data_IF_502019307403
#
_entry.id   IF_502019307403
#
_cell.length_a   1.000
_cell.length_b   1.000
_cell.length_c   1.000
_cell.angle_alpha   90.00
_cell.angle_beta   90.00
_cell.angle_gamma   90.00
#
_symmetry.space_group_name_H-M   'P 1'
#
loop_
_entity.id
_entity.type
_entity.pdbx_description
1 polymer ?
#
# COMPACT_ATOMS: atom_id res chain seq x y z
N UNK A 1 -42.57 3.87 -19.96
CA UNK A 1 -42.23 2.67 -19.40
C UNK A 1 -40.58 3.61 -19.08
N UNK A 2 -39.84 4.32 -18.60
CA UNK A 2 -38.98 4.66 -18.43
C UNK A 2 -37.01 4.50 -18.71
N UNK A 3 -36.90 4.54 -19.74
CA UNK A 3 -35.72 4.70 -20.45
C UNK A 3 -34.63 5.71 -20.84
N UNK A 4 -35.01 6.83 -19.67
CA UNK A 4 -33.84 8.04 -20.61
C UNK A 4 -33.32 8.28 -19.35
N UNK A 5 -32.51 7.63 -18.40
CA UNK A 5 -31.84 8.30 -17.30
C UNK A 5 -30.39 7.66 -17.02
N UNK A 6 -29.83 6.95 -18.02
CA UNK A 6 -28.72 6.54 -18.52
C UNK A 6 -27.69 7.16 -19.25
N UNK A 7 -27.55 8.60 -19.89
CA UNK A 7 -27.17 9.45 -20.18
C UNK A 7 -25.73 9.29 -19.74
N UNK A 8 -24.99 8.51 -19.15
CA UNK A 8 -23.89 8.47 -18.66
C UNK A 8 -22.86 8.75 -19.95
N UNK A 9 -22.25 10.07 -19.32
CA UNK A 9 -21.17 11.06 -20.32
C UNK A 9 -20.08 9.95 -19.94
N UNK A 10 -20.10 9.00 -20.66
CA UNK A 10 -18.79 8.66 -20.85
C UNK A 10 -17.44 9.14 -21.49
N UNK A 11 -16.78 9.35 -20.53
CA UNK A 11 -15.35 10.05 -20.92
C UNK A 11 -14.67 8.64 -21.59
N UNK A 12 -15.20 9.43 -23.26
CA UNK A 12 -14.31 8.23 -23.86
C UNK A 12 -12.31 7.73 -23.80
N UNK A 13 -11.70 9.02 -23.29
CA UNK A 13 -10.88 8.65 -23.26
C UNK A 13 -10.36 7.91 -21.52
N UNK A 14 -11.05 8.04 -20.99
CA UNK A 14 -11.72 6.90 -19.85
C UNK A 14 -11.61 5.48 -20.30
N UNK A 15 -12.71 5.52 -20.64
CA UNK A 15 -12.85 4.17 -21.63
C UNK A 15 -11.83 3.71 -22.31
N UNK A 16 -10.84 4.26 -23.17
CA UNK A 16 -10.04 4.28 -23.81
C UNK A 16 -8.70 3.43 -23.13
N UNK A 17 -8.90 4.23 -22.03
CA UNK A 17 -8.06 3.63 -21.04
C UNK A 17 -8.14 2.48 -20.67
N UNK A 18 -9.06 2.36 -20.42
CA UNK A 18 -9.68 1.00 -19.59
C UNK A 18 -9.41 -0.21 -20.20
N UNK A 19 -9.97 -0.10 -21.39
CA UNK A 19 -9.58 -0.95 -22.83
C UNK A 19 -8.28 -1.45 -23.14
N UNK A 20 -7.81 -0.21 -23.27
CA UNK A 20 -5.80 -0.68 -22.85
C UNK A 20 -5.38 -0.92 -22.01
N UNK A 21 -5.60 -1.04 -20.48
CA UNK A 21 -4.89 -1.70 -19.70
C UNK A 21 -5.93 -3.20 -19.38
N UNK A 22 -7.27 -3.27 -19.78
CA UNK A 22 -7.28 -4.32 -19.68
C UNK A 22 -7.03 -5.68 -20.95
N UNK A 23 -7.40 -4.80 -21.97
CA UNK A 23 -6.80 -5.84 -23.36
C UNK A 23 -5.54 -5.72 -23.74
N UNK A 24 -4.60 -4.59 -23.24
CA UNK A 24 -2.86 -5.08 -23.75
C UNK A 24 -1.83 -5.12 -22.70
N UNK A 25 -0.91 -5.16 -22.62
CA UNK A 25 0.14 -5.33 -21.44
C UNK A 25 1.27 -4.07 -21.98
N UNK A 26 0.75 -3.10 -22.29
CA UNK A 26 1.54 -1.71 -22.74
C UNK A 26 1.62 -0.92 -21.22
N UNK A 27 2.31 -0.40 -21.04
CA UNK A 27 2.51 0.95 -20.30
C UNK A 27 1.69 2.10 -20.52
N UNK A 28 0.61 2.17 -19.39
CA UNK A 28 0.48 3.91 -19.64
C UNK A 28 0.40 5.14 -18.65
N UNK A 29 0.55 6.05 -18.84
CA UNK A 29 0.63 7.29 -17.87
C UNK A 29 -0.45 7.98 -18.25
N UNK A 30 -1.57 8.36 -17.16
CA UNK A 30 -2.68 8.57 -17.50
C UNK A 30 -2.93 9.96 -16.31
N UNK A 31 -2.56 11.39 -16.70
CA UNK A 31 -2.26 12.37 -16.50
C UNK A 31 -3.48 13.49 -16.78
N UNK A 32 -3.50 14.53 -16.14
CA UNK A 32 -4.63 15.91 -16.48
C UNK A 32 -4.65 16.24 -15.42
N UNK A 33 -6.27 17.03 -15.35
CA UNK A 33 -6.49 18.35 -14.30
C UNK A 33 -6.61 17.63 -13.21
N UNK A 34 -6.68 18.65 -11.96
CA UNK A 34 -7.06 18.08 -10.18
C UNK A 34 -9.22 18.25 -10.70
N UNK A 35 -9.61 17.33 -9.93
CA UNK A 35 -11.16 16.75 -9.71
C UNK A 35 -11.22 15.81 -11.24
N UNK A 36 -10.53 15.38 -11.92
CA UNK A 36 -10.58 14.41 -13.56
C UNK A 36 -11.11 13.44 -13.14
N UNK A 37 -11.37 12.87 -11.95
CA UNK A 37 -11.86 11.44 -11.68
C UNK A 37 -10.30 10.11 -11.61
N UNK A 38 -9.54 10.35 -11.67
CA UNK A 38 -8.14 9.83 -11.65
C UNK A 38 -8.37 8.62 -10.66
N UNK A 39 -8.71 9.34 -9.37
CA UNK A 39 -9.02 8.37 -8.43
C UNK A 39 -9.77 7.01 -8.71
N UNK A 40 -10.78 7.90 -9.16
CA UNK A 40 -12.29 6.80 -9.26
C UNK A 40 -11.73 6.24 -10.68
N UNK A 41 -11.32 6.20 -11.29
CA UNK A 41 -10.71 5.26 -12.15
C UNK A 41 -10.12 4.35 -11.99
N UNK A 42 -9.18 4.60 -11.10
CA UNK A 42 -7.76 3.52 -10.37
C UNK A 42 -8.63 2.93 -9.22
N UNK A 43 -9.55 3.43 -8.31
CA UNK A 43 -10.01 1.99 -8.17
C UNK A 43 -11.72 1.24 -8.58
N UNK A 44 -11.59 1.68 -9.33
CA UNK A 44 -13.15 0.93 -10.29
C UNK A 44 -11.77 -0.02 -10.73
N UNK A 45 -10.81 0.63 -11.42
CA UNK A 45 -9.84 -0.85 -12.55
C UNK A 45 -9.21 -1.78 -11.04
N UNK A 46 -9.01 -1.18 -10.35
CA UNK A 46 -8.54 -2.30 -8.94
C UNK A 46 -9.26 -3.11 -8.84
N UNK A 47 -11.25 -2.96 -8.62
CA UNK A 47 -11.71 -3.68 -8.41
C UNK A 47 -12.92 -4.85 -9.17
N UNK A 48 -13.18 -4.09 -10.61
CA UNK A 48 -13.75 -4.75 -11.34
C UNK A 48 -12.37 -4.97 -12.88
N UNK A 49 -11.46 -4.50 -12.83
CA UNK A 49 -10.39 -5.46 -13.85
C UNK A 49 -10.14 -6.64 -13.51
N UNK A 50 -9.98 -7.30 -14.73
CA UNK A 50 -9.82 -8.58 -15.23
C UNK A 50 -8.37 -8.96 -14.51
N UNK A 51 -7.27 -8.33 -14.48
CA UNK A 51 -5.89 -8.17 -14.09
C UNK A 51 -5.56 -8.51 -12.98
N UNK A 52 -4.60 -9.08 -12.02
CA UNK A 52 -4.25 -8.71 -10.38
C UNK A 52 -3.19 -7.74 -10.69
N UNK A 53 -3.91 -6.96 -9.76
CA UNK A 53 -3.38 -5.73 -9.81
C UNK A 53 -2.74 -5.29 -8.22
N UNK A 54 -1.81 -4.36 -8.17
CA UNK A 54 -1.38 -4.25 -6.88
C UNK A 54 -0.88 -2.63 -7.54
N UNK A 55 -1.30 -1.49 -6.18
CA UNK A 55 -1.63 -0.37 -5.97
C UNK A 55 -0.54 0.09 -5.12
N UNK A 56 0.07 0.86 -5.90
CA UNK A 56 1.83 1.10 -5.40
C UNK A 56 1.54 3.07 -5.04
N UNK A 57 1.85 3.59 -4.27
CA UNK A 57 2.11 5.33 -4.44
C UNK A 57 3.63 5.14 -3.41
N UNK A 58 3.91 6.86 -3.87
CA UNK A 58 5.47 7.25 -3.51
C UNK A 58 5.16 7.40 -1.86
N UNK A 59 4.09 8.14 -1.55
CA UNK A 59 3.81 8.29 0.00
C UNK A 59 2.91 7.21 0.86
N UNK A 60 2.74 7.51 2.47
CA UNK A 60 1.85 6.55 2.76
C UNK A 60 0.39 7.17 2.82
N UNK A 61 0.17 8.28 2.92
CA UNK A 61 -0.82 8.99 2.82
C UNK A 61 -1.64 8.70 1.17
N UNK A 62 -1.20 8.68 0.42
CA UNK A 62 -1.21 8.61 -1.27
C UNK A 62 -1.83 6.84 -0.88
N UNK A 63 -0.90 6.08 -0.77
CA UNK A 63 -1.00 4.89 -0.56
C UNK A 63 -2.32 4.55 -0.16
N UNK A 64 -2.43 4.87 1.16
CA UNK A 64 -3.69 4.58 2.14
C UNK A 64 -4.54 5.20 1.03
N UNK A 65 -4.93 6.44 0.43
CA UNK A 65 -5.92 7.15 0.01
C UNK A 65 -6.63 5.89 -1.65
N UNK A 66 -5.54 5.47 -2.29
CA UNK A 66 -5.88 4.69 -2.84
C UNK A 66 -6.20 3.18 -2.92
N UNK A 67 -5.79 2.80 -1.26
CA UNK A 67 -6.63 1.59 -0.96
C UNK A 67 -5.28 0.61 -1.30
N UNK A 68 -3.92 0.99 -1.58
CA UNK A 68 -2.75 0.17 -1.84
C UNK A 68 -1.54 0.45 -0.39
N UNK A 69 -0.31 0.18 -1.12
CA UNK A 69 0.71 -0.26 -0.34
C UNK A 69 1.98 0.84 -0.92
N UNK A 70 2.96 1.65 -0.36
CA UNK A 70 3.97 2.24 -0.25
C UNK A 70 5.29 1.75 -1.51
N UNK A 71 5.96 2.30 -2.10
CA UNK A 71 7.10 1.67 -3.32
C UNK A 71 7.58 0.90 -2.68
N UNK A 72 8.11 1.72 -1.25
CA UNK A 72 9.39 1.53 -0.31
C UNK A 72 8.77 -0.12 0.75
N UNK A 73 7.10 0.11 1.22
CA UNK A 73 6.53 -1.48 1.58
C UNK A 73 6.66 -2.27 0.60
N UNK A 74 6.21 -1.96 -0.24
CA UNK A 74 6.08 -3.12 -1.61
C UNK A 74 7.63 -4.16 -1.90
N UNK A 75 8.44 -3.13 -2.34
CA UNK A 75 9.94 -3.71 -2.94
C UNK A 75 10.55 -4.08 -1.95
N UNK A 76 10.69 -3.35 -0.46
CA UNK A 76 11.12 -3.10 0.73
C UNK A 76 12.82 -2.56 0.26
N UNK A 77 12.43 -1.49 0.09
CA UNK A 77 13.36 -0.52 -0.41
C UNK A 77 13.67 0.37 0.92
N UNK A 78 15.35 0.50 0.87
CA UNK A 78 15.05 1.46 2.28
C UNK A 78 14.74 2.92 2.02
N UNK A 79 15.04 3.79 2.99
CA UNK A 79 14.77 5.17 2.78
C UNK A 79 16.12 5.54 2.49
N UNK A 80 16.38 6.54 1.17
CA UNK A 80 17.61 7.60 0.77
C UNK A 80 18.00 6.60 -0.44
N UNK A 81 18.82 7.19 -0.96
CA UNK A 81 19.40 6.58 -2.45
C UNK A 81 19.81 5.39 -2.55
N UNK A 82 18.87 4.36 -3.90
CA UNK A 82 19.37 3.03 -3.85
C UNK A 82 20.42 2.58 -4.62
N UNK A 83 21.95 2.58 -4.35
CA UNK A 83 22.99 2.53 -5.43
C UNK A 83 22.93 0.66 -5.20
N UNK A 84 22.52 0.16 -6.75
CA UNK A 84 22.93 -0.93 -7.50
C UNK A 84 23.94 -1.64 -6.89
N UNK A 85 23.53 -2.90 -6.03
CA UNK A 85 24.68 -3.94 -5.76
C UNK A 85 25.11 -3.23 -4.05
N UNK A 86 24.81 -2.34 -3.64
CA UNK A 86 24.85 -1.79 -1.49
C UNK A 86 23.68 -2.82 -1.01
N UNK A 87 24.63 -4.17 -0.78
CA UNK A 87 23.22 -4.79 0.48
C UNK A 87 23.40 -4.21 2.01
N UNK A 88 24.23 -2.78 1.42
CA UNK A 88 24.49 -2.20 3.32
C UNK A 88 23.18 -1.57 3.95
N UNK A 89 22.28 -1.53 3.59
CA UNK A 89 21.08 -1.18 4.42
C UNK A 89 19.66 -2.17 4.84
N UNK A 90 19.76 -3.03 4.81
CA UNK A 90 19.21 -4.08 5.27
C UNK A 90 19.95 -4.59 6.79
N UNK A 91 20.64 -4.62 7.18
CA UNK A 91 21.23 -4.88 8.44
C UNK A 91 21.36 -3.62 9.34
N UNK A 92 20.73 -2.71 8.97
CA UNK A 92 20.61 -1.23 10.01
C UNK A 92 19.35 -1.73 10.45
N UNK A 93 18.29 -1.50 9.53
CA UNK A 93 16.93 -1.66 9.91
C UNK A 93 16.89 -3.03 10.89
N UNK A 94 17.16 -4.08 10.28
CA UNK A 94 17.20 -5.37 11.24
C UNK A 94 17.98 -5.02 12.65
N UNK A 95 19.25 -4.42 13.06
CA UNK A 95 19.78 -4.19 13.89
C UNK A 95 19.16 -3.37 15.13
N UNK A 96 18.50 -2.23 14.61
CA UNK A 96 17.16 -0.93 15.13
C UNK A 96 16.29 -1.78 15.66
N UNK A 97 15.39 -2.99 14.60
CA UNK A 97 14.62 -3.50 15.16
C UNK A 97 14.79 -4.60 16.18
N UNK A 98 16.31 -5.30 16.07
CA UNK A 98 16.56 -6.11 17.24
C UNK A 98 16.35 -5.69 18.60
N UNK A 99 17.24 -4.22 18.57
CA UNK A 99 17.44 -3.51 19.71
C UNK A 99 16.02 -3.33 20.37
N UNK A 100 15.08 -2.58 19.86
CA UNK A 100 13.92 -2.31 19.82
C UNK A 100 13.03 -3.61 20.50
N UNK A 101 13.52 -4.69 19.67
CA UNK A 101 12.56 -6.23 20.51
C UNK A 101 13.31 -6.44 21.85
N UNK A 102 14.75 -6.46 21.99
CA UNK A 102 15.17 -6.43 23.17
C UNK A 102 15.17 -5.66 24.65
N UNK A 103 15.17 -4.48 23.81
CA UNK A 103 14.07 -3.05 24.96
C UNK A 103 13.24 -3.31 25.55
N UNK A 104 12.00 -4.28 24.47
CA UNK A 104 10.74 -4.38 24.80
C UNK A 104 10.76 -5.47 25.89
N UNK A 105 11.48 -6.75 25.10
CA UNK A 105 11.39 -7.63 26.28
C UNK A 105 12.25 -7.79 27.45
N UNK A 106 13.03 -6.68 27.91
CA UNK A 106 13.48 -6.24 28.99
C UNK A 106 12.46 -5.11 29.92
N UNK A 107 11.99 -4.88 29.24
CA UNK A 107 10.88 -4.48 30.18
C UNK A 107 9.35 -4.90 30.89
N UNK A 108 9.51 -6.36 29.64
CA UNK A 108 8.18 -6.90 30.06
C UNK A 108 9.04 -7.93 31.17
N UNK A 109 10.48 -8.39 31.20
CA UNK A 109 10.97 -9.68 32.01
C UNK A 109 11.05 -8.35 33.60
N UNK A 110 11.31 -7.11 33.53
CA UNK A 110 11.38 -6.40 34.44
C UNK A 110 10.04 -5.63 35.56
N UNK A 111 8.92 -6.13 34.34
CA UNK A 111 7.51 -6.01 35.01
C UNK A 111 6.85 -7.54 35.51
N UNK A 112 7.34 -8.49 35.40
CA UNK A 112 6.68 -10.25 35.25
C UNK A 112 6.76 -10.76 37.01
N UNK A 113 7.86 -9.79 37.81
CA UNK A 113 7.81 -10.18 39.38
C UNK A 113 6.60 -9.37 39.61
N UNK A 114 5.92 -8.15 39.07
CA UNK A 114 4.98 -7.55 39.14
C UNK A 114 3.14 -8.32 39.24
N UNK A 115 3.28 -8.89 37.85
CA UNK A 115 2.50 -9.46 37.28
C UNK A 115 2.04 -11.23 38.21
N UNK A 116 3.44 -11.57 38.43
CA UNK A 116 3.37 -12.81 39.48
C UNK A 116 2.33 -12.63 41.02
N UNK A 117 2.59 -11.49 41.05
CA UNK A 117 1.48 -10.76 42.06
C UNK A 117 0.35 -10.38 42.11
N UNK A 118 -0.23 -10.24 40.96
CA UNK A 118 -1.19 -9.42 40.70
C UNK A 118 -2.15 -10.51 40.15
N UNK A 119 -2.00 -12.09 40.28
CA UNK A 119 -3.13 -12.97 39.85
C UNK A 119 -3.86 -13.12 39.23
N UNK A 120 -3.12 -13.01 37.63
CA UNK A 120 -3.57 -12.60 36.64
C UNK A 120 -2.58 -13.80 35.76
N UNK A 121 -3.41 -14.85 35.69
CA UNK A 121 -3.33 -16.47 35.14
C UNK A 121 -3.66 -16.08 33.84
N UNK A 122 -3.12 -16.36 32.92
CA UNK A 122 -3.47 -16.74 31.42
C UNK A 122 -2.94 -17.99 31.15
N UNK A 123 -4.15 -18.79 30.91
CA UNK A 123 -3.90 -19.76 30.33
C UNK A 123 -3.43 -19.97 28.81
N UNK A 124 -2.81 -20.73 28.30
CA UNK A 124 -1.99 -21.25 27.20
C UNK A 124 -2.50 -20.47 25.57
#
# INVERSE_FOLDING_TARGET
MADSLTKKYENHELQTAWDFVQYTDNHIFLTGKACTGKITFLRNLSKNGIKRMIVTAPTGVAAINAGGVTLHSFFQLPFGPFSPGSHAHQTSRQKERERYLKRKLKRLQKNLPTLKRSGAFYWY
#
